data_IF_637096357844
#
_entry.id   IF_637096357844
#
_cell.length_a   1.000
_cell.length_b   1.000
_cell.length_c   1.000
_cell.angle_alpha   90.00
_cell.angle_beta   90.00
_cell.angle_gamma   90.00
#
_symmetry.space_group_name_H-M   'P 1'
#
loop_
_entity.id
_entity.type
_entity.pdbx_description
1 polymer ?
#
# COMPACT_ATOMS: atom_id res chain seq x y z
N UNK A 1 13.25 9.77 8.44
CA UNK A 1 13.06 9.44 6.65
C UNK A 1 12.26 10.23 5.62
N UNK A 2 10.96 9.85 5.61
CA UNK A 2 9.81 10.96 5.00
C UNK A 2 10.23 12.73 5.50
N UNK A 3 10.36 12.83 6.79
CA UNK A 3 10.62 14.44 6.94
C UNK A 3 11.61 14.86 6.56
N UNK A 4 12.68 13.95 6.24
CA UNK A 4 13.87 14.76 5.98
C UNK A 4 13.99 15.27 4.27
N UNK A 5 13.29 14.41 3.94
CA UNK A 5 12.92 15.36 2.23
C UNK A 5 11.61 15.47 1.49
N UNK A 6 10.26 15.49 2.70
CA UNK A 6 9.11 16.54 2.60
C UNK A 6 9.03 17.16 3.50
N UNK A 7 8.44 18.17 3.26
CA UNK A 7 7.99 19.45 4.36
C UNK A 7 6.74 19.12 5.23
N UNK A 8 7.10 17.73 6.14
CA UNK A 8 5.91 17.11 7.01
C UNK A 8 6.66 16.79 8.40
N UNK A 9 6.03 16.52 9.28
CA UNK A 9 6.40 16.84 10.54
C UNK A 9 5.50 15.71 10.91
N UNK A 10 5.87 14.52 12.10
CA UNK A 10 5.02 13.33 12.47
C UNK A 10 5.51 13.54 14.08
N UNK A 11 4.20 13.49 14.54
CA UNK A 11 3.83 13.86 16.18
C UNK A 11 3.51 12.44 16.35
N UNK A 12 4.23 11.78 17.39
CA UNK A 12 3.92 10.40 17.70
C UNK A 12 2.74 11.09 19.42
N UNK A 13 1.71 10.69 19.13
CA UNK A 13 0.83 10.67 21.04
C UNK A 13 0.36 9.16 21.16
N UNK A 14 -0.12 8.97 22.16
CA UNK A 14 -0.61 7.83 22.79
C UNK A 14 -2.13 8.29 23.46
N UNK A 15 -2.23 9.86 23.42
CA UNK A 15 -3.80 10.28 23.78
C UNK A 15 -4.29 11.48 22.38
N UNK A 16 -5.79 11.54 22.87
CA UNK A 16 -6.20 12.54 22.15
C UNK A 16 -6.62 12.09 20.68
N UNK A 17 -7.33 13.14 20.12
CA UNK A 17 -7.65 12.82 18.78
C UNK A 17 -6.14 13.02 17.69
N UNK A 18 -6.45 11.93 16.70
CA UNK A 18 -5.17 11.66 16.02
C UNK A 18 -5.73 11.39 14.37
N UNK A 19 -4.80 11.93 13.76
CA UNK A 19 -5.18 12.30 11.67
C UNK A 19 -4.62 10.74 11.48
N UNK A 20 -3.64 10.15 12.16
CA UNK A 20 -3.06 8.83 11.56
C UNK A 20 -3.35 8.28 12.86
N UNK A 21 -3.88 7.15 12.81
CA UNK A 21 -4.38 5.75 13.98
C UNK A 21 -3.74 4.46 13.27
N UNK A 22 -2.52 3.70 14.13
CA UNK A 22 -1.94 2.79 13.97
C UNK A 22 -2.54 1.89 14.68
N UNK A 23 -2.95 0.59 14.15
CA UNK A 23 -3.10 -0.81 14.62
C UNK A 23 -2.10 -1.59 14.36
N UNK A 24 -1.66 -2.61 15.15
CA UNK A 24 -0.71 -3.63 15.46
C UNK A 24 -1.60 -5.23 15.33
N UNK A 25 -2.18 -5.20 14.44
CA UNK A 25 -3.54 -6.59 14.60
C UNK A 25 -2.47 -7.61 13.17
N UNK A 26 -2.07 -8.13 13.84
CA UNK A 26 -1.65 -9.66 12.69
C UNK A 26 -2.23 -10.67 12.16
N UNK A 27 -3.60 -10.65 12.94
CA UNK A 27 -4.54 -10.93 11.48
C UNK A 27 -4.64 -10.24 10.81
N UNK A 28 -4.68 -8.98 10.53
CA UNK A 28 -4.82 -7.83 9.42
C UNK A 28 -3.69 -8.07 8.27
N UNK A 29 -3.91 -7.27 6.93
CA UNK A 29 -3.33 -7.13 6.08
C UNK A 29 -2.45 -5.41 6.87
N UNK A 30 -0.83 -5.41 6.18
CA UNK A 30 -0.54 -3.96 6.19
C UNK A 30 -0.95 -3.49 5.09
N UNK A 31 -1.71 -2.06 5.54
CA UNK A 31 -2.15 -1.07 4.99
C UNK A 31 -2.17 0.40 5.50
N UNK A 32 -2.66 1.18 4.64
CA UNK A 32 -3.01 2.83 4.72
C UNK A 32 -4.04 3.60 4.57
N UNK A 33 -4.99 4.25 4.81
CA UNK A 33 -5.43 4.98 3.94
C UNK A 33 -4.82 5.77 3.36
N UNK A 34 -5.29 6.80 2.21
CA UNK A 34 -4.23 7.79 1.40
C UNK A 34 -4.48 8.80 1.89
N UNK A 35 -3.73 9.77 2.47
CA UNK A 35 -3.04 10.88 2.71
C UNK A 35 -4.37 11.52 4.04
N UNK A 36 -5.47 12.53 2.85
CA UNK A 36 -6.48 13.09 3.95
C UNK A 36 -7.78 12.43 3.60
N UNK A 37 -7.76 11.13 3.12
CA UNK A 37 -8.82 9.80 3.15
C UNK A 37 -8.76 9.25 4.66
N UNK A 38 -7.70 9.84 5.67
CA UNK A 38 -8.10 9.31 6.83
C UNK A 38 -8.95 9.79 7.74
N UNK A 39 -9.24 11.55 7.14
CA UNK A 39 -9.81 11.74 8.22
C UNK A 39 -11.34 11.72 7.80
N UNK A 40 -11.66 11.00 7.20
CA UNK A 40 -13.52 10.52 6.61
C UNK A 40 -13.24 9.39 7.52
N UNK A 41 -12.26 8.54 8.23
CA UNK A 41 -12.67 7.11 8.85
C UNK A 41 -12.99 7.96 10.77
N UNK A 42 -13.92 7.42 11.20
CA UNK A 42 -14.28 7.27 12.83
C UNK A 42 -12.99 7.18 13.21
N UNK A 43 -13.24 7.79 14.55
CA UNK A 43 -11.74 8.14 15.66
C UNK A 43 -12.17 6.80 16.51
N UNK A 44 -12.89 6.37 16.40
CA UNK A 44 -12.33 4.30 17.37
C UNK A 44 -11.73 3.42 16.05
N UNK A 45 -11.88 3.97 14.97
CA UNK A 45 -10.96 2.97 13.79
C UNK A 45 -9.77 3.47 13.37
N UNK A 46 -8.83 2.37 13.43
CA UNK A 46 -7.77 2.29 12.40
C UNK A 46 -7.87 3.11 11.35
N UNK A 47 -6.24 4.22 10.94
CA UNK A 47 -6.28 4.19 9.63
C UNK A 47 -5.51 3.82 9.10
N UNK A 48 -4.81 2.85 9.66
CA UNK A 48 -3.38 2.36 9.33
C UNK A 48 -3.45 0.77 10.20
N UNK A 49 -2.99 -0.11 9.73
CA UNK A 49 -2.00 -1.49 10.40
C UNK A 49 -1.30 -1.99 9.86
N UNK A 50 -0.17 -2.48 10.86
CA UNK A 50 1.07 -2.68 10.85
C UNK A 50 1.33 -3.86 11.40
N UNK A 51 1.27 -5.00 10.49
CA UNK A 51 0.61 -6.43 10.49
C UNK A 51 2.48 -6.99 10.99
N UNK A 52 3.31 -7.25 11.48
CA UNK A 52 4.57 -7.64 12.39
C UNK A 52 4.46 -8.87 13.55
N UNK A 53 5.11 -10.07 12.87
CA UNK A 53 5.82 -10.89 13.85
C UNK A 53 6.79 -11.22 14.26
N UNK A 54 7.07 -12.00 14.91
CA UNK A 54 8.55 -12.32 15.76
C UNK A 54 9.79 -13.14 14.26
N UNK A 55 8.91 -13.36 13.24
CA UNK A 55 9.70 -13.83 11.99
C UNK A 55 10.47 -12.68 11.33
N UNK A 56 9.25 -11.38 11.29
CA UNK A 56 9.78 -10.43 10.39
C UNK A 56 10.86 -9.76 10.54
N UNK A 57 11.73 -9.79 9.48
CA UNK A 57 13.14 -9.22 9.57
C UNK A 57 12.73 -7.64 9.97
N UNK A 58 14.05 -7.06 10.23
CA UNK A 58 14.20 -5.72 10.78
C UNK A 58 14.01 -5.21 9.54
N UNK A 59 14.69 -5.33 7.97
CA UNK A 59 14.66 -4.84 6.70
C UNK A 59 13.02 -4.73 6.43
N UNK A 60 12.59 -6.24 6.50
CA UNK A 60 10.59 -5.96 6.44
C UNK A 60 10.45 -4.96 6.80
N UNK A 61 10.29 -4.90 8.16
CA UNK A 61 9.56 -4.00 9.10
C UNK A 61 9.67 -2.55 8.50
N UNK A 62 11.32 -2.35 8.55
CA UNK A 62 11.12 -0.73 7.51
C UNK A 62 11.18 -0.28 6.41
N UNK A 63 10.70 -1.51 5.33
CA UNK A 63 9.82 -1.21 4.32
C UNK A 63 8.88 -1.19 3.87
N UNK A 64 7.60 -1.87 5.10
CA UNK A 64 6.67 -1.68 5.20
C UNK A 64 6.48 -0.59 5.96
N UNK A 65 7.36 -0.23 7.02
CA UNK A 65 6.77 1.06 7.52
C UNK A 65 6.76 2.40 6.52
N UNK A 66 8.04 2.04 5.99
CA UNK A 66 8.18 3.20 4.82
C UNK A 66 6.93 3.50 3.37
N UNK A 67 6.79 2.08 3.54
CA UNK A 67 5.10 2.00 2.45
C UNK A 67 4.37 2.64 2.61
N UNK A 68 4.02 2.08 4.20
CA UNK A 68 2.49 2.52 4.78
C UNK A 68 2.53 4.36 5.10
N UNK A 69 3.63 4.24 5.31
CA UNK A 69 3.49 6.08 5.83
C UNK A 69 3.86 6.94 4.30
N UNK A 70 4.15 6.24 3.39
CA UNK A 70 3.93 6.39 2.51
C UNK A 70 2.50 6.93 1.73
N UNK A 71 1.88 5.49 2.28
CA UNK A 71 0.05 5.85 1.48
C UNK A 71 -0.14 7.00 2.72
N UNK A 72 0.03 7.00 4.13
CA UNK A 72 -0.24 8.12 4.96
C UNK A 72 -0.32 9.76 4.37
N UNK A 73 0.92 9.95 3.76
CA UNK A 73 1.25 11.04 3.25
C UNK A 73 0.73 11.47 2.11
N UNK A 74 0.06 10.67 0.98
CA UNK A 74 -0.96 10.72 0.19
C UNK A 74 -0.16 9.86 -0.93
N UNK A 75 0.97 9.24 -1.03
CA UNK A 75 1.49 8.68 -2.28
C UNK A 75 0.63 7.16 -2.80
N UNK A 76 0.02 6.90 -3.86
CA UNK A 76 -0.15 5.89 -4.24
C UNK A 76 0.55 4.83 -5.14
N UNK A 77 0.19 3.61 -5.37
CA UNK A 77 1.12 2.56 -5.99
C UNK A 77 1.60 2.82 -6.71
N UNK A 78 3.46 2.30 -6.93
CA UNK A 78 3.60 3.00 -8.49
C UNK A 78 3.51 1.83 -9.47
N UNK A 79 3.02 0.68 -9.11
CA UNK A 79 2.47 -0.51 -10.24
C UNK A 79 1.41 0.56 -10.72
N UNK A 80 0.46 1.18 -10.28
CA UNK A 80 -0.35 1.89 -10.96
C UNK A 80 -0.07 3.18 -12.27
N UNK A 81 1.23 3.48 -12.33
CA UNK A 81 1.64 4.30 -13.17
C UNK A 81 1.23 4.05 -14.05
N UNK A 82 0.64 5.23 -15.43
CA UNK A 82 0.37 4.23 -16.89
C UNK A 82 1.27 4.31 -17.05
N UNK A 83 2.59 4.47 -17.30
CA UNK A 83 3.90 3.39 -17.89
C UNK A 83 5.08 2.37 -17.41
N UNK A 84 3.96 1.57 -16.32
CA UNK A 84 4.12 0.62 -15.52
C UNK A 84 4.54 -1.00 -16.71
N UNK A 85 4.35 -1.04 -17.82
CA UNK A 85 4.72 -2.15 -18.34
C UNK A 85 3.90 -3.57 -18.68
N UNK A 86 3.17 -3.43 -17.22
CA UNK A 86 2.73 -4.61 -16.51
C UNK A 86 1.45 -4.93 -17.32
N UNK A 87 1.37 -6.79 -17.68
CA UNK A 87 0.50 -7.28 -18.27
C UNK A 87 0.02 -8.05 -17.37
N UNK A 88 -0.92 -7.72 -16.69
CA UNK A 88 -1.49 -8.43 -15.11
C UNK A 88 -2.57 -9.64 -15.46
N UNK A 89 -2.25 -11.35 -15.45
CA UNK A 89 -3.03 -12.17 -15.48
C UNK A 89 -4.25 -11.99 -14.27
N UNK A 90 -5.35 -11.59 -15.15
CA UNK A 90 -6.15 -10.72 -14.11
C UNK A 90 -6.79 -12.10 -13.60
N UNK A 91 -7.02 -12.83 -14.03
CA UNK A 91 -7.75 -13.97 -13.44
C UNK A 91 -7.02 -14.99 -12.50
N UNK A 92 -5.84 -14.82 -12.63
CA UNK A 92 -5.10 -15.62 -11.41
C UNK A 92 -5.10 -14.31 -10.43
N UNK A 93 -4.58 -13.11 -10.59
CA UNK A 93 -4.85 -12.66 -9.41
C UNK A 93 -6.12 -12.25 -8.97
N UNK A 94 -6.88 -12.24 -9.46
CA UNK A 94 -8.40 -12.35 -8.50
C UNK A 94 -8.45 -13.35 -7.60
N UNK A 95 -8.12 -14.82 -8.30
CA UNK A 95 -7.64 -16.39 -7.79
C UNK A 95 -7.06 -16.06 -6.62
N UNK A 96 -5.91 -15.37 -6.29
CA UNK A 96 -5.16 -15.41 -5.57
C UNK A 96 -6.47 -14.06 -4.11
N UNK A 97 -6.52 -13.30 -4.41
CA UNK A 97 -7.38 -12.78 -3.66
C UNK A 97 -8.48 -13.02 -2.94
N UNK A 98 -8.75 -13.88 -3.46
CA UNK A 98 -10.40 -14.21 -3.08
C UNK A 98 -9.97 -15.47 -2.50
N UNK A 99 -8.97 -16.15 -2.32
CA UNK A 99 -8.39 -17.44 -1.71
C UNK A 99 -7.27 -16.76 -0.45
N UNK A 100 -7.20 -15.97 -0.03
CA UNK A 100 -7.38 -15.54 1.16
C UNK A 100 -7.65 -15.70 2.36
N UNK A 101 -7.23 -15.64 3.45
CA UNK A 101 -7.97 -15.92 4.88
C UNK A 101 -9.55 -14.88 4.87
N UNK A 102 -10.59 -15.21 5.26
CA UNK A 102 -11.78 -14.34 5.33
C UNK A 102 -11.56 -13.03 5.57
N UNK A 103 -10.69 -12.67 6.64
CA UNK A 103 -10.61 -11.47 6.91
C UNK A 103 -9.33 -10.44 5.87
N UNK A 104 -9.26 -11.02 4.95
CA UNK A 104 -8.02 -10.36 4.33
C UNK A 104 -8.44 -10.88 2.66
N UNK A 105 -9.63 -11.45 2.47
CA UNK A 105 -10.11 -11.43 1.05
C UNK A 105 -10.46 -10.12 0.35
N UNK A 106 -10.18 -9.91 -0.92
CA UNK A 106 -10.62 -9.02 -1.52
C UNK A 106 -11.40 -9.12 -2.62
N UNK A 107 -12.64 -8.72 -2.81
CA UNK A 107 -13.89 -8.58 -3.50
C UNK A 107 -12.74 -8.65 -5.38
N UNK A 108 -13.53 -8.67 -6.51
CA UNK A 108 -13.25 -8.31 -7.65
C UNK A 108 -13.45 -6.89 -7.76
N UNK A 109 -13.70 -5.66 -7.31
CA UNK A 109 -13.86 -4.54 -7.39
C UNK A 109 -12.52 -3.98 -6.58
N UNK A 110 -12.07 -4.56 -5.58
CA UNK A 110 -11.26 -4.17 -4.54
C UNK A 110 -9.82 -4.67 -5.62
N UNK A 111 -9.45 -6.04 -5.75
CA UNK A 111 -8.73 -5.90 -6.67
C UNK A 111 -8.47 -5.09 -7.95
N UNK A 112 -9.57 -4.78 -8.59
CA UNK A 112 -10.06 -3.61 -9.60
C UNK A 112 -9.04 -2.29 -9.60
N UNK A 113 -9.57 -1.72 -8.20
CA UNK A 113 -9.46 -0.55 -7.71
C UNK A 113 -7.81 -0.50 -7.00
N UNK A 114 -7.44 -1.72 -6.18
CA UNK A 114 -5.79 -1.68 -5.60
C UNK A 114 -4.96 -2.22 -6.12
N UNK A 115 -5.38 -3.13 -7.33
CA UNK A 115 -4.10 -3.86 -8.29
C UNK A 115 -4.10 -3.06 -9.57
N UNK A 116 -5.35 -3.24 -10.76
CA UNK A 116 -5.37 -2.43 -11.81
C UNK A 116 -5.66 -1.55 -12.48
N UNK A 117 -6.24 -0.71 -11.59
CA UNK A 117 -6.89 0.97 -11.98
C UNK A 117 -5.14 1.78 -12.28
N UNK A 118 -5.17 2.10 -13.38
CA UNK A 118 -4.27 2.79 -13.72
C UNK A 118 -4.31 4.19 -12.80
N UNK A 119 -3.64 5.03 -12.53
CA UNK A 119 -3.67 6.83 -12.17
C UNK A 119 -4.12 6.86 -13.41
N UNK A 120 -4.92 8.22 -13.45
CA UNK A 120 -5.00 9.39 -14.78
C UNK A 120 -4.15 10.38 -14.72
N UNK A 121 -3.44 10.71 -15.69
CA UNK A 121 -2.42 11.49 -16.08
C UNK A 121 -2.60 13.16 -15.17
N UNK A 122 -3.93 13.23 -15.00
CA UNK A 122 -4.22 14.36 -14.49
C UNK A 122 -4.58 14.60 -13.06
N UNK A 123 -4.46 13.19 -12.57
CA UNK A 123 -4.95 13.26 -10.96
C UNK A 123 -3.66 13.18 -10.39
N UNK A 124 -2.37 13.11 -10.75
CA UNK A 124 -0.84 12.99 -10.13
C UNK A 124 -0.14 13.67 -10.88
N UNK A 125 0.81 14.07 -9.58
CA UNK A 125 2.43 14.75 -10.12
C UNK A 125 3.29 13.68 -10.47
N UNK A 126 3.27 13.21 -11.52
CA UNK A 126 4.21 12.27 -12.03
C UNK A 126 5.72 12.52 -12.08
N UNK A 127 6.75 11.75 -11.18
CA UNK A 127 7.59 11.53 -11.93
C UNK A 127 8.09 10.46 -13.25
N UNK A 128 8.87 10.30 -13.70
CA UNK A 128 9.03 9.07 -14.43
C UNK A 128 8.97 7.78 -13.77
N UNK A 129 8.21 6.84 -13.95
CA UNK A 129 7.71 5.81 -13.50
C UNK A 129 9.45 5.02 -12.90
N UNK A 130 9.29 4.54 -11.88
CA UNK A 130 10.20 4.58 -10.51
C UNK A 130 10.07 3.30 -10.44
N UNK A 131 10.70 1.86 -11.12
CA UNK A 131 10.84 0.56 -10.80
C UNK A 131 11.46 0.13 -9.16
N UNK A 132 12.18 0.80 -8.56
CA UNK A 132 12.57 0.90 -7.74
C UNK A 132 11.88 1.47 -6.15
N UNK A 133 10.71 2.34 -6.58
CA UNK A 133 9.91 2.88 -5.56
C UNK A 133 9.47 2.62 -4.53
N UNK A 134 9.78 2.76 -3.55
CA UNK A 134 9.26 2.00 -2.19
C UNK A 134 7.32 1.71 -2.45
N UNK A 135 7.05 2.78 -3.04
CA UNK A 135 5.56 2.53 -3.39
C UNK A 135 4.66 1.30 -3.94
N UNK A 136 5.80 0.70 -4.62
CA UNK A 136 5.85 -0.52 -5.64
C UNK A 136 5.53 -1.43 -4.63
N UNK A 137 3.56 -1.73 -5.17
CA UNK A 137 3.43 -3.49 -4.54
C UNK A 137 4.00 -4.57 -5.37
N UNK A 138 4.26 -5.54 -4.42
CA UNK A 138 5.21 -6.66 -4.45
C UNK A 138 4.23 -7.65 -5.25
N UNK A 139 4.48 -8.24 -6.66
CA UNK A 139 4.04 -9.27 -6.79
C UNK A 139 5.31 -10.40 -7.66
N UNK A 140 4.94 -11.69 -7.63
CA UNK A 140 5.57 -12.67 -8.44
C UNK A 140 5.25 -12.42 -9.97
N UNK A 141 6.42 -12.92 -10.54
CA UNK A 141 6.01 -13.18 -12.26
C UNK A 141 5.22 -13.49 -12.37
N UNK A 142 4.49 -14.78 -12.02
CA UNK A 142 3.82 -15.34 -12.38
C UNK A 142 2.08 -14.56 -12.10
N UNK A 143 1.94 -13.43 -11.72
CA UNK A 143 0.75 -13.01 -11.57
C UNK A 143 0.55 -11.91 -12.88
N UNK A 144 1.76 -11.93 -13.97
CA UNK A 144 1.54 -11.39 -15.43
C UNK A 144 2.49 -12.53 -16.53
N UNK A 145 1.39 -11.64 -17.64
CA UNK A 145 1.78 -12.32 -18.94
C UNK A 145 2.98 -12.19 -19.60
N UNK A 146 4.04 -11.33 -19.29
CA UNK A 146 5.15 -10.84 -19.70
C UNK A 146 6.71 -11.26 -18.78
N UNK A 147 5.98 -11.61 -18.08
CA UNK A 147 7.04 -12.57 -16.47
C UNK A 147 7.73 -10.92 -15.84
N UNK A 148 7.28 -10.38 -15.95
CA UNK A 148 6.98 -8.81 -14.84
C UNK A 148 6.98 -9.35 -13.65
N UNK A 149 8.15 -9.12 -12.65
CA UNK A 149 7.98 -9.37 -11.21
C UNK A 149 8.75 -7.65 -10.39
N UNK A 150 7.79 -7.79 -8.95
CA UNK A 150 8.78 -6.87 -8.03
C UNK A 150 8.56 -7.31 -7.05
N UNK A 151 10.09 -7.26 -6.40
CA UNK A 151 9.68 -8.14 -5.01
C UNK A 151 10.81 -7.04 -4.26
N UNK A 152 10.07 -6.58 -3.36
CA UNK A 152 11.05 -5.84 -1.81
C UNK A 152 11.63 -6.45 -0.62
#
# INVERSE_FOLDING_TARGET
>A
MWSEYANISFTFSQEGESDIRIDFNTSNINNSYVGKDALGIPNDEATMNLSFNQFSSSLRIEQVILHEFGHAIGFKHEHQHPENGIEWDREKVYAYFANLPINQRWSREDVDRNIFNVLDRDQTNFSRYDPESIMHYSFPSDWTLNNLAVYH
#
